data_IF_053245162281
#
_entry.id   IF_053245162281
#
_cell.length_a   1.000
_cell.length_b   1.000
_cell.length_c   1.000
_cell.angle_alpha   90.00
_cell.angle_beta   90.00
_cell.angle_gamma   90.00
#
_symmetry.space_group_name_H-M   'P 1'
#
loop_
_entity.id
_entity.type
_entity.pdbx_description
1 polymer ?
#
# COMPACT_ATOMS: atom_id res chain seq x y z
N UNK A 1 -18.43 7.03 56.90
CA UNK A 1 -18.90 7.01 55.60
C UNK A 1 -19.42 5.56 55.31
N UNK A 2 -21.02 5.51 54.65
CA UNK A 2 -22.03 4.05 54.72
C UNK A 2 -20.62 3.23 53.74
N UNK A 3 -21.04 1.74 54.16
CA UNK A 3 -20.65 0.78 53.34
C UNK A 3 -20.76 1.06 51.61
N UNK A 4 -22.14 1.50 51.28
CA UNK A 4 -22.67 1.47 50.10
C UNK A 4 -22.14 2.64 49.13
N UNK A 5 -21.45 3.77 49.86
CA UNK A 5 -21.09 4.95 49.30
C UNK A 5 -19.14 4.47 49.10
N UNK A 6 -18.89 3.62 49.86
CA UNK A 6 -17.73 3.03 49.66
C UNK A 6 -17.57 2.10 48.30
N UNK A 7 -18.40 1.37 48.44
CA UNK A 7 -18.65 0.20 47.25
C UNK A 7 -18.65 1.24 45.85
N UNK A 8 -20.02 2.48 45.88
CA UNK A 8 -20.44 3.05 44.92
C UNK A 8 -19.03 3.69 44.46
N UNK A 9 -17.91 4.26 44.99
CA UNK A 9 -17.00 4.85 44.99
C UNK A 9 -15.68 3.99 44.05
N UNK A 10 -15.97 2.88 44.20
CA UNK A 10 -15.06 1.74 43.67
C UNK A 10 -15.39 1.60 42.29
N UNK A 11 -16.81 1.52 42.46
CA UNK A 11 -16.87 1.36 40.76
C UNK A 11 -17.18 2.43 39.90
N UNK A 12 -17.33 3.43 40.39
CA UNK A 12 -17.06 4.66 39.61
C UNK A 12 -15.68 5.01 39.17
N UNK A 13 -14.39 5.00 39.82
CA UNK A 13 -13.39 4.57 39.73
C UNK A 13 -13.19 3.73 39.07
N UNK A 14 -13.75 2.40 38.71
CA UNK A 14 -13.29 1.33 38.37
C UNK A 14 -13.42 1.87 36.74
N UNK A 15 -14.63 2.36 36.15
CA UNK A 15 -15.23 2.85 34.98
C UNK A 15 -14.75 3.52 34.39
N UNK A 16 -13.89 4.62 35.17
CA UNK A 16 -13.22 6.03 34.68
C UNK A 16 -11.95 5.84 34.89
N UNK A 17 -11.20 4.56 35.25
CA UNK A 17 -10.26 3.74 34.81
C UNK A 17 -10.15 3.28 33.29
N UNK A 18 -10.89 2.53 33.21
CA UNK A 18 -11.40 1.98 32.18
C UNK A 18 -11.63 2.78 30.55
N UNK A 19 -12.74 3.83 30.56
CA UNK A 19 -12.63 4.59 29.83
C UNK A 19 -11.70 5.46 29.46
N UNK A 20 -10.09 5.67 30.76
CA UNK A 20 -9.32 6.42 30.32
C UNK A 20 -8.44 5.54 29.68
N UNK A 21 -8.24 3.97 30.00
CA UNK A 21 -7.61 3.41 28.91
C UNK A 21 -8.04 3.20 27.82
N UNK A 22 -9.55 3.29 27.38
CA UNK A 22 -9.82 3.70 26.11
C UNK A 22 -9.25 4.42 25.75
N UNK A 23 -9.56 5.76 26.26
CA UNK A 23 -9.49 6.86 25.07
C UNK A 23 -7.98 6.82 25.40
N UNK A 24 -6.97 6.45 25.83
CA UNK A 24 -5.86 6.64 25.55
C UNK A 24 -4.84 5.92 24.65
N UNK A 25 -6.18 4.35 24.59
CA UNK A 25 -5.79 3.24 23.08
C UNK A 25 -6.39 4.08 21.95
N UNK A 26 -7.65 4.40 21.74
CA UNK A 26 -8.20 5.23 20.87
C UNK A 26 -7.24 6.87 20.56
N UNK A 27 -7.05 7.47 21.20
CA UNK A 27 -6.40 9.10 20.82
C UNK A 27 -4.98 8.73 21.07
N UNK A 28 -4.35 8.05 21.60
CA UNK A 28 -3.16 8.19 22.26
C UNK A 28 -1.94 7.31 21.75
N UNK A 29 -1.73 6.41 20.34
CA UNK A 29 -1.41 5.16 19.94
C UNK A 29 -1.40 5.78 18.49
N UNK A 30 -0.79 6.25 17.57
CA UNK A 30 -0.61 5.94 16.44
C UNK A 30 -0.40 5.04 15.93
N UNK A 31 -1.24 4.31 15.20
CA UNK A 31 -0.98 2.83 15.39
C UNK A 31 0.62 2.32 14.58
N UNK A 32 0.79 1.34 15.26
CA UNK A 32 2.05 1.25 14.49
C UNK A 32 2.27 1.38 13.07
N UNK A 33 2.65 2.35 13.01
CA UNK A 33 3.21 2.98 11.06
C UNK A 33 4.05 1.25 10.89
N UNK A 34 3.64 0.92 10.22
CA UNK A 34 4.55 0.09 9.06
C UNK A 34 5.44 0.57 8.26
N UNK A 35 6.51 0.99 8.38
CA UNK A 35 7.54 1.21 7.36
C UNK A 35 7.69 0.28 6.09
N UNK A 36 6.70 0.35 5.21
CA UNK A 36 6.85 -0.38 3.82
C UNK A 36 8.11 0.45 3.44
N UNK A 37 9.31 -0.05 3.42
CA UNK A 37 10.18 0.50 2.90
C UNK A 37 10.96 -1.10 2.02
N UNK A 38 11.13 -1.27 0.89
CA UNK A 38 11.57 -1.95 0.18
C UNK A 38 11.15 -2.18 -1.09
N UNK A 39 12.02 -2.99 -2.05
CA UNK A 39 11.59 -3.81 -3.60
C UNK A 39 11.14 -4.89 -3.51
N UNK A 40 9.74 -5.19 -3.48
CA UNK A 40 9.41 -6.58 -3.84
C UNK A 40 9.80 -7.04 -5.50
N UNK A 41 10.04 -8.64 -5.50
CA UNK A 41 9.85 -8.53 -6.96
C UNK A 41 8.96 -10.17 -6.98
N UNK A 42 8.03 -9.72 -7.41
CA UNK A 42 7.16 -10.82 -7.96
C UNK A 42 7.03 -12.10 -8.99
N UNK A 43 6.94 -12.99 -8.90
CA UNK A 43 7.22 -13.84 -10.03
C UNK A 43 5.65 -14.34 -10.63
N UNK A 44 5.33 -14.49 -11.95
CA UNK A 44 4.17 -14.96 -12.23
C UNK A 44 3.10 -14.24 -11.66
N UNK A 45 3.49 -12.59 -12.05
CA UNK A 45 2.18 -11.50 -11.90
C UNK A 45 1.10 -11.70 -12.63
N UNK A 46 0.02 -11.19 -12.04
CA UNK A 46 -1.26 -11.28 -13.39
C UNK A 46 -1.16 -10.15 -14.09
N UNK A 47 -0.61 -8.73 -14.08
CA UNK A 47 0.16 -7.93 -14.83
C UNK A 47 0.87 -8.12 -16.11
N UNK A 48 1.92 -9.10 -15.73
CA UNK A 48 2.81 -9.96 -16.76
C UNK A 48 1.65 -11.51 -17.52
N UNK A 49 1.01 -11.57 -17.14
CA UNK A 49 0.40 -13.08 -17.63
C UNK A 49 1.07 -12.94 -18.87
N UNK A 50 -0.02 -12.20 -20.25
CA UNK A 50 0.73 -12.54 -21.28
C UNK A 50 1.54 -12.47 -22.18
N UNK A 51 3.03 -11.82 -21.22
CA UNK A 51 3.92 -11.65 -21.43
C UNK A 51 4.63 -12.95 -21.43
N UNK A 52 4.89 -13.68 -20.01
CA UNK A 52 5.50 -14.73 -19.56
C UNK A 52 4.88 -16.20 -20.49
N UNK A 53 3.48 -16.14 -20.77
CA UNK A 53 3.64 -16.65 -21.61
C UNK A 53 4.10 -17.72 -23.12
N UNK A 54 3.95 -16.30 -23.28
CA UNK A 54 5.38 -15.67 -24.71
C UNK A 54 6.76 -16.11 -24.58
N UNK A 55 7.41 -15.68 -23.85
CA UNK A 55 8.55 -15.47 -23.20
C UNK A 55 9.09 -16.89 -22.63
N UNK A 56 10.48 -17.08 -23.07
CA UNK A 56 11.03 -18.68 -22.72
C UNK A 56 11.27 -18.87 -21.22
N UNK A 57 11.51 -17.31 -20.69
CA UNK A 57 11.93 -16.29 -19.13
C UNK A 57 11.28 -16.07 -18.59
N UNK A 58 10.48 -16.25 -17.41
CA UNK A 58 9.52 -15.38 -16.72
C UNK A 58 10.20 -14.36 -16.47
N UNK A 59 9.23 -12.89 -16.54
CA UNK A 59 10.01 -11.49 -15.84
C UNK A 59 8.93 -11.32 -14.74
N UNK A 60 9.89 -10.42 -13.98
CA UNK A 60 9.50 -10.10 -12.48
C UNK A 60 8.82 -8.77 -11.99
N UNK A 61 7.75 -8.41 -11.88
CA UNK A 61 6.63 -7.14 -11.90
C UNK A 61 7.95 -6.24 -10.29
N UNK A 62 8.55 -5.71 -10.77
CA UNK A 62 8.60 -4.84 -9.56
C UNK A 62 7.86 -3.97 -8.89
N UNK A 63 7.67 -3.95 -7.20
CA UNK A 63 6.84 -3.33 -6.41
C UNK A 63 8.02 -2.93 -5.55
N UNK A 64 8.09 -1.53 -5.76
CA UNK A 64 8.90 -0.74 -5.15
C UNK A 64 7.63 0.29 -4.16
N UNK A 65 7.65 0.39 -2.74
CA UNK A 65 7.54 0.78 -1.93
C UNK A 65 8.10 2.65 -2.04
N UNK A 66 7.15 3.66 -1.74
CA UNK A 66 7.53 4.74 -2.07
C UNK A 66 7.51 5.71 -0.65
N UNK A 67 6.77 4.97 0.09
CA UNK A 67 6.43 5.53 1.21
C UNK A 67 6.41 5.37 2.67
N UNK A 68 7.31 4.98 3.99
CA UNK A 68 7.16 4.83 4.87
C UNK A 68 6.42 5.69 6.12
N UNK A 69 6.27 6.94 5.44
CA UNK A 69 5.53 8.34 6.67
C UNK A 69 3.79 8.06 6.45
N UNK A 70 3.53 7.58 7.48
CA UNK A 70 1.97 7.61 7.31
C UNK A 70 0.85 6.58 7.19
N UNK A 71 1.49 5.42 6.95
CA UNK A 71 0.57 3.69 7.08
C UNK A 71 -0.84 3.98 7.90
N UNK A 72 -1.41 4.70 7.66
CA UNK A 72 -3.06 4.94 8.45
C UNK A 72 -3.95 3.03 7.78
N UNK A 73 -3.54 2.21 8.97
CA UNK A 73 -4.55 0.65 8.76
C UNK A 73 -5.27 1.45 9.69
N UNK A 74 -6.75 1.01 10.06
CA UNK A 74 -7.30 0.48 9.07
C UNK A 74 -9.18 1.20 9.12
N UNK A 75 -9.84 0.62 7.84
CA UNK A 75 -11.48 1.37 8.11
C UNK A 75 -11.70 0.38 8.88
N UNK A 76 -13.00 1.33 10.00
CA UNK A 76 -14.43 1.05 10.41
C UNK A 76 -15.40 1.99 10.09
N UNK A 77 -14.95 2.97 9.15
CA UNK A 77 -15.38 4.41 9.38
C UNK A 77 -15.32 5.39 8.24
N UNK A 78 -14.75 4.85 6.90
CA UNK A 78 -14.75 6.05 5.63
C UNK A 78 -13.29 6.65 6.01
N UNK A 79 -12.24 6.37 4.76
CA UNK A 79 -10.98 7.10 4.56
C UNK A 79 -9.83 6.70 5.49
N UNK A 80 -9.45 5.26 4.38
CA UNK A 80 -7.99 4.57 4.23
C UNK A 80 -7.44 4.88 2.99
N UNK A 81 -6.34 5.59 2.80
CA UNK A 81 -5.33 5.57 1.42
C UNK A 81 -5.60 4.05 0.97
N UNK A 82 -5.57 3.82 -0.04
CA UNK A 82 -5.38 2.30 -0.17
C UNK A 82 -3.96 1.78 0.06
N UNK A 83 -3.44 0.54 -0.09
CA UNK A 83 -1.70 0.44 -0.23
C UNK A 83 -1.58 0.45 -1.57
N UNK A 84 -2.41 0.13 -2.71
CA UNK A 84 -2.48 0.42 -3.98
C UNK A 84 -1.63 1.34 -4.50
N UNK A 85 -2.26 3.21 -3.32
CA UNK A 85 -1.45 4.12 -3.98
C UNK A 85 -0.06 4.10 -3.02
N UNK A 86 0.48 3.33 -2.68
CA UNK A 86 2.33 3.46 -1.76
C UNK A 86 3.05 2.62 -3.29
N UNK A 87 2.55 2.11 -3.74
CA UNK A 87 3.82 1.99 -4.32
C UNK A 87 4.03 1.95 -6.17
N UNK A 88 5.19 1.83 -6.76
CA UNK A 88 5.49 2.27 -8.60
C UNK A 88 5.84 0.74 -8.76
N UNK A 89 5.36 0.12 -9.52
CA UNK A 89 5.42 -0.95 -10.57
C UNK A 89 6.50 -0.51 -11.58
N UNK A 90 7.69 -1.43 -12.05
CA UNK A 90 8.08 -1.40 -12.88
C UNK A 90 8.62 -3.35 -13.10
N UNK A 91 9.35 -3.83 -13.94
CA UNK A 91 9.71 -5.32 -15.07
C UNK A 91 10.74 -5.05 -14.79
N UNK A 92 11.82 -6.15 -14.09
CA UNK A 92 12.66 -6.92 -14.38
C UNK A 92 12.93 -7.99 -15.01
N UNK A 93 14.48 -8.46 -15.52
CA UNK A 93 14.54 -9.80 -15.92
C UNK A 93 14.72 -10.96 -15.28
N UNK A 94 14.78 -12.45 -14.99
CA UNK A 94 15.14 -13.39 -14.47
C UNK A 94 16.41 -13.15 -13.57
N UNK A 95 16.99 -12.03 -14.03
CA UNK A 95 18.32 -11.94 -12.80
C UNK A 95 18.39 -10.38 -12.32
N UNK A 96 16.70 -10.15 -12.17
CA UNK A 96 16.15 -9.05 -11.20
C UNK A 96 16.89 -7.70 -12.26
N UNK A 97 17.58 -7.62 -13.29
CA UNK A 97 18.02 -6.68 -13.79
C UNK A 97 17.11 -5.86 -14.58
N UNK A 98 16.73 -4.13 -14.21
CA UNK A 98 15.35 -3.41 -14.34
C UNK A 98 15.29 -3.36 -15.93
N UNK A 99 14.60 -3.74 -16.34
CA UNK A 99 14.06 -3.56 -17.81
C UNK A 99 12.97 -1.82 -18.10
N UNK A 100 11.94 -1.92 -16.89
CA UNK A 100 11.35 -0.70 -16.67
C UNK A 100 11.42 -0.42 -15.40
N UNK A 101 11.83 0.67 -15.00
CA UNK A 101 12.20 1.59 -13.76
C UNK A 101 10.70 1.17 -13.16
N UNK A 102 11.09 1.53 -11.87
CA UNK A 102 9.40 1.01 -11.00
C UNK A 102 9.02 3.11 -10.80
N UNK A 103 8.09 2.71 -11.99
CA UNK A 103 7.39 4.49 -11.65
C UNK A 103 6.00 4.35 -12.28
N UNK A 104 5.49 3.27 -12.44
CA UNK A 104 3.87 3.05 -12.53
C UNK A 104 2.95 3.01 -12.03
N UNK A 105 1.88 3.52 -11.69
CA UNK A 105 1.11 3.60 -10.52
C UNK A 105 0.16 2.17 -11.09
N UNK A 106 0.00 1.78 -12.14
CA UNK A 106 -0.10 0.27 -12.99
C UNK A 106 0.39 -0.01 -14.32
N UNK A 107 0.61 -1.48 -14.31
CA UNK A 107 1.05 -2.16 -15.26
C UNK A 107 0.04 -2.83 -16.08
N UNK A 108 -0.16 -3.18 -16.80
CA UNK A 108 -0.73 -4.40 -17.78
C UNK A 108 -0.41 -4.76 -19.08
N UNK A 109 -0.87 -5.70 -19.40
CA UNK A 109 0.57 -6.40 -20.89
C UNK A 109 -1.04 -7.07 -21.79
N UNK A 110 -0.65 -7.00 -22.76
CA UNK A 110 -1.97 -7.82 -23.83
C UNK A 110 -1.14 -7.55 -24.93
N UNK A 111 -1.79 -8.79 -25.89
CA UNK A 111 -0.86 -9.42 -27.00
C UNK A 111 -1.60 -8.52 -28.15
N UNK A 112 -1.44 -8.38 -29.13
CA UNK A 112 -2.09 -7.65 -30.52
C UNK A 112 -2.50 -8.64 -31.50
N UNK A 113 -3.42 -8.15 -32.46
CA UNK A 113 -3.80 -9.35 -33.61
C UNK A 113 -2.70 -9.88 -34.74
N UNK A 114 -1.36 -8.91 -34.17
CA UNK A 114 0.16 -9.40 -34.95
C UNK A 114 1.07 -10.51 -34.07
N UNK A 115 0.77 -10.85 -32.98
CA UNK A 115 1.18 -11.31 -32.00
C UNK A 115 2.54 -10.37 -30.89
N UNK A 116 2.47 -9.28 -31.42
CA UNK A 116 2.97 -8.27 -31.03
C UNK A 116 2.91 -8.00 -29.16
N UNK A 117 3.63 -8.05 -28.21
CA UNK A 117 3.41 -8.14 -26.78
C UNK A 117 3.73 -5.90 -26.71
N UNK A 118 2.46 -5.85 -26.16
CA UNK A 118 2.30 -4.27 -25.65
C UNK A 118 1.90 -4.59 -24.04
N UNK A 119 3.11 -3.20 -23.72
CA UNK A 119 2.79 -3.11 -21.91
C UNK A 119 2.31 -2.23 -22.01
N UNK A 120 1.14 -1.89 -21.34
CA UNK A 120 0.97 -0.40 -21.03
C UNK A 120 1.09 0.05 -19.47
N UNK A 121 1.36 1.28 -19.28
CA UNK A 121 1.00 1.51 -18.06
C UNK A 121 0.92 3.54 -17.99
N UNK A 122 0.23 3.52 -16.43
CA UNK A 122 -0.20 4.62 -16.07
C UNK A 122 0.81 4.95 -15.44
N UNK A 123 1.71 6.20 -15.47
CA UNK A 123 2.97 6.90 -14.20
C UNK A 123 2.45 7.35 -13.38
N UNK A 124 2.64 7.91 -12.12
CA UNK A 124 2.51 8.86 -11.03
C UNK A 124 2.38 9.74 -12.19
N UNK A 125 1.49 10.56 -11.86
CA UNK A 125 1.73 11.92 -11.88
C UNK A 125 2.19 13.17 -10.65
N UNK A 126 3.42 13.34 -10.75
CA UNK A 126 3.98 14.24 -9.93
C UNK A 126 3.75 15.52 -9.96
N UNK A 127 2.83 15.79 -8.64
CA UNK A 127 2.50 17.34 -8.55
C UNK A 127 3.75 18.00 -7.86
N UNK A 128 3.60 18.68 -9.14
CA UNK A 128 4.78 19.62 -9.37
C UNK A 128 5.63 19.68 -11.07
N UNK A 129 4.52 19.41 -11.65
CA UNK A 129 5.37 19.11 -13.20
C UNK A 129 3.88 19.28 -13.76
N UNK A 130 3.12 20.31 -13.32
CA UNK A 130 1.52 20.42 -14.33
C UNK A 130 2.22 21.29 -15.51
N UNK A 131 3.88 22.05 -16.08
CA UNK A 131 3.55 22.29 -16.97
C UNK A 131 3.88 21.20 -18.33
N UNK A 132 3.19 21.32 -19.12
CA UNK A 132 3.43 21.06 -20.64
C UNK A 132 3.85 19.58 -20.95
N UNK A 133 2.73 18.58 -21.07
CA UNK A 133 3.07 17.47 -21.98
C UNK A 133 1.38 18.24 -23.00
N UNK A 134 1.04 18.74 -23.46
CA UNK A 134 -0.09 18.49 -24.88
C UNK A 134 0.70 17.83 -25.64
N UNK A 135 -0.26 16.49 -26.04
CA UNK A 135 -0.82 16.32 -27.34
C UNK A 135 -1.71 15.74 -27.75
#
# INVERSE_FOLDING_TARGET
MNKTLKISLIIVLLIVTVLSFLLWRFLGKPYWKINLIGTEYIENSEELRYVNEQLKDNLYLIKKYKHSKDAMLIGFGGGGSKTEDYYSYGIADKNKNILLKPKYQFLYTKTNSHKELIIYGLPYVEKGNEKNDVL
#
